data_IF_674399094310
#
_entry.id   IF_674399094310
#
_cell.length_a   1.000
_cell.length_b   1.000
_cell.length_c   1.000
_cell.angle_alpha   90.00
_cell.angle_beta   90.00
_cell.angle_gamma   90.00
#
_symmetry.space_group_name_H-M   'P 1'
#
loop_
_entity.id
_entity.type
_entity.pdbx_description
1 polymer ?
#
# COMPACT_ATOMS: atom_id res chain seq x y z
N UNK A 1 12.10 -40.60 15.74
CA UNK A 1 12.16 -39.78 14.17
C UNK A 1 10.47 -39.90 13.66
N UNK A 2 9.87 -40.31 13.36
CA UNK A 2 8.53 -39.86 13.05
C UNK A 2 7.64 -39.06 13.76
N UNK A 3 7.52 -39.03 14.81
CA UNK A 3 7.40 -37.96 15.95
C UNK A 3 7.71 -36.74 15.90
N UNK A 4 9.14 -36.46 15.97
CA UNK A 4 9.97 -35.12 15.39
C UNK A 4 9.61 -34.70 13.93
N UNK A 5 9.42 -35.53 13.35
CA UNK A 5 9.15 -34.78 11.77
C UNK A 5 7.35 -34.01 11.88
N UNK A 6 6.51 -35.12 12.75
CA UNK A 6 5.17 -34.53 12.86
C UNK A 6 4.82 -33.26 13.78
N UNK A 7 5.90 -33.02 14.56
CA UNK A 7 6.19 -32.39 15.50
C UNK A 7 6.84 -30.48 14.77
N UNK A 8 7.71 -31.13 13.92
CA UNK A 8 8.32 -29.59 13.01
C UNK A 8 7.58 -29.35 11.80
N UNK A 9 6.78 -30.12 11.40
CA UNK A 9 5.41 -30.02 10.25
C UNK A 9 4.41 -29.49 10.87
N UNK A 10 3.81 -29.44 12.50
CA UNK A 10 3.11 -29.04 12.71
C UNK A 10 3.73 -27.20 13.12
N UNK A 11 4.97 -27.44 14.04
CA UNK A 11 5.27 -25.90 14.23
C UNK A 11 5.51 -25.29 12.86
N UNK A 12 6.11 -25.76 12.12
CA UNK A 12 6.09 -24.84 10.51
C UNK A 12 4.93 -24.67 9.96
N UNK A 13 3.78 -25.01 10.13
CA UNK A 13 2.27 -25.04 9.79
C UNK A 13 1.78 -23.63 10.56
N UNK A 14 2.06 -23.60 12.15
CA UNK A 14 1.40 -22.43 13.23
C UNK A 14 2.39 -21.54 12.64
N UNK A 15 3.75 -21.58 12.12
CA UNK A 15 4.36 -20.33 12.12
C UNK A 15 3.78 -19.67 10.77
N UNK A 16 3.43 -20.41 9.82
CA UNK A 16 2.95 -19.75 8.58
C UNK A 16 1.53 -19.56 8.79
N UNK A 17 0.62 -20.14 9.91
CA UNK A 17 -0.87 -18.79 10.03
C UNK A 17 -0.35 -17.60 11.29
N UNK A 18 0.60 -17.49 11.77
CA UNK A 18 0.84 -16.20 12.24
C UNK A 18 1.72 -14.84 11.47
N UNK A 19 1.74 -15.45 9.73
CA UNK A 19 2.39 -14.12 9.29
C UNK A 19 1.37 -13.95 8.27
N UNK A 20 -0.14 -14.07 8.27
CA UNK A 20 -1.19 -13.46 7.69
C UNK A 20 -1.23 -11.78 8.15
N UNK A 21 -0.65 -11.32 7.81
CA UNK A 21 -1.45 -9.69 7.53
C UNK A 21 -2.37 -9.26 7.15
N UNK A 22 -3.43 -8.60 7.69
CA UNK A 22 -4.22 -7.78 6.92
C UNK A 22 -3.61 -6.63 6.14
N UNK A 23 -4.00 -6.45 5.02
CA UNK A 23 -3.41 -5.49 4.09
C UNK A 23 -4.20 -3.98 4.80
N UNK A 24 -3.75 -3.38 4.79
CA UNK A 24 -3.71 -1.70 5.15
C UNK A 24 -4.49 -1.29 4.06
N UNK A 25 -5.71 -0.73 3.79
CA UNK A 25 -6.42 0.05 2.90
C UNK A 25 -6.11 1.69 2.92
N UNK A 26 -5.69 2.21 2.30
CA UNK A 26 -5.34 4.00 2.65
C UNK A 26 -6.75 4.86 1.44
N UNK A 27 -6.99 5.58 1.83
CA UNK A 27 -8.33 6.19 1.03
C UNK A 27 -7.98 7.60 1.03
N UNK A 28 -7.65 9.05 0.31
CA UNK A 28 -7.17 10.47 0.78
C UNK A 28 -7.79 11.03 -0.53
N UNK A 29 -7.93 12.14 0.07
CA UNK A 29 -8.24 13.58 -1.22
C UNK A 29 -6.53 13.84 -0.45
N UNK A 30 -6.87 14.57 -1.83
CA UNK A 30 -5.13 16.22 -1.58
C UNK A 30 -5.88 16.98 -2.41
N UNK A 31 -5.08 17.91 -2.22
CA UNK A 31 -4.62 19.35 -3.23
C UNK A 31 -3.07 18.96 -3.38
N UNK A 32 -2.36 20.14 -4.28
CA UNK A 32 -1.44 19.70 -4.80
C UNK A 32 -0.85 20.95 -5.85
N UNK A 33 0.37 21.82 -5.85
CA UNK A 33 0.64 22.42 -6.74
C UNK A 33 1.62 23.17 -6.21
N UNK A 34 2.17 24.57 -6.85
CA UNK A 34 2.81 25.33 -6.17
C UNK A 34 2.46 26.80 -6.01
N UNK A 35 1.72 26.93 -4.69
CA UNK A 35 1.47 27.92 -4.01
C UNK A 35 2.10 28.91 -3.82
N UNK A 36 3.87 28.99 -3.80
CA UNK A 36 4.41 30.32 -4.21
C UNK A 36 4.34 30.65 -5.42
N UNK A 37 4.28 30.06 -6.62
CA UNK A 37 3.61 30.64 -7.93
C UNK A 37 2.18 30.73 -7.94
N UNK A 38 1.75 30.18 -7.56
CA UNK A 38 0.24 30.69 -7.97
C UNK A 38 -0.73 31.35 -6.89
N UNK A 39 0.10 32.12 -5.74
CA UNK A 39 -0.55 33.21 -5.59
C UNK A 39 -1.02 32.50 -3.83
N UNK A 40 -0.25 31.72 -3.21
CA UNK A 40 -1.28 30.66 -2.17
C UNK A 40 -1.88 29.66 -2.76
N UNK A 41 -2.50 29.12 -4.00
CA UNK A 41 -3.38 28.32 -4.18
C UNK A 41 -2.93 27.31 -4.60
N UNK A 42 -3.76 26.02 -4.20
CA UNK A 42 -3.25 24.78 -5.07
C UNK A 42 -4.29 24.57 -5.94
N UNK A 43 -3.43 24.31 -7.15
CA UNK A 43 -3.97 24.33 -8.49
C UNK A 43 -4.68 23.48 -8.57
N UNK A 44 -4.69 21.85 -8.20
CA UNK A 44 -4.46 20.66 -8.41
C UNK A 44 -5.20 20.18 -6.93
N UNK A 45 -6.25 19.58 -7.69
CA UNK A 45 -7.15 18.36 -6.15
C UNK A 45 -7.50 17.14 -7.00
N UNK A 46 -7.69 16.14 -6.14
CA UNK A 46 -7.18 14.82 -6.27
C UNK A 46 -7.93 13.82 -5.20
N UNK A 47 -7.60 12.39 -5.92
CA UNK A 47 -8.04 10.99 -4.84
C UNK A 47 -7.20 10.05 -5.45
N UNK A 48 -7.00 9.09 -3.95
CA UNK A 48 -6.40 8.10 -4.46
C UNK A 48 -6.81 6.77 -3.27
N UNK A 49 -6.82 5.75 -3.87
CA UNK A 49 -7.23 4.59 -2.96
C UNK A 49 -5.23 3.83 -3.20
N UNK A 50 -4.85 3.41 -2.39
CA UNK A 50 -4.01 2.05 -2.32
C UNK A 50 -3.92 1.34 -0.88
N UNK A 51 -3.03 0.07 -1.16
CA UNK A 51 -3.29 -0.85 -0.35
C UNK A 51 -1.80 -1.21 0.30
N UNK A 52 -0.67 -1.25 1.37
CA UNK A 52 0.05 -1.59 1.90
C UNK A 52 0.09 -3.05 1.88
N UNK A 53 0.48 -3.84 0.96
CA UNK A 53 0.60 -5.55 0.68
C UNK A 53 1.75 -5.51 1.56
N UNK A 54 2.68 -5.11 1.45
CA UNK A 54 3.92 -5.70 2.06
C UNK A 54 3.97 -5.50 3.76
N UNK A 55 2.82 -4.56 4.32
CA UNK A 55 3.00 -4.12 5.26
C UNK A 55 3.51 -3.52 6.00
N UNK A 56 4.95 -2.60 5.53
CA UNK A 56 5.95 -2.04 5.87
C UNK A 56 5.21 -0.47 6.71
N UNK A 57 3.95 0.05 6.60
CA UNK A 57 3.42 1.18 7.19
C UNK A 57 3.87 2.60 6.03
N UNK A 58 3.89 2.36 4.82
CA UNK A 58 4.58 3.24 4.02
C UNK A 58 3.61 2.42 2.50
N UNK A 59 3.13 3.65 1.94
CA UNK A 59 1.80 3.36 0.75
C UNK A 59 3.12 4.12 -0.67
N UNK A 60 3.50 3.01 -1.11
CA UNK A 60 4.56 3.40 -2.64
C UNK A 60 3.82 3.09 -3.88
N UNK A 61 4.47 3.85 -4.91
CA UNK A 61 3.84 4.13 -6.23
C UNK A 61 2.99 2.94 -6.97
N UNK A 62 3.73 1.43 -6.38
CA UNK A 62 3.13 0.21 -7.13
C UNK A 62 2.16 -0.43 -6.27
N UNK A 63 1.62 0.06 -4.99
CA UNK A 63 0.40 0.22 -4.30
C UNK A 63 -0.36 1.00 -4.51
N UNK A 64 -1.04 1.91 -4.96
CA UNK A 64 -2.26 2.69 -5.64
C UNK A 64 -2.96 1.64 -6.66
N UNK A 65 -3.86 1.50 -6.62
CA UNK A 65 -4.96 0.94 -7.29
C UNK A 65 -5.99 2.10 -8.27
N UNK A 66 -6.01 2.98 -7.37
CA UNK A 66 -6.98 4.50 -7.98
C UNK A 66 -6.15 5.32 -7.76
N UNK A 67 -5.66 6.67 -8.63
CA UNK A 67 -5.40 7.79 -8.54
C UNK A 67 -5.96 8.64 -9.59
N UNK A 68 -6.86 9.68 -8.91
CA UNK A 68 -7.14 10.92 -9.97
C UNK A 68 -6.71 12.04 -9.21
N UNK A 69 -6.38 12.66 -10.26
CA UNK A 69 -5.94 13.96 -10.37
C UNK A 69 -7.38 14.95 -11.10
N UNK A 70 -7.58 16.22 -10.72
CA UNK A 70 -7.97 17.21 -11.42
C UNK A 70 -7.46 18.65 -11.62
N UNK A 71 -7.18 19.44 -12.42
CA UNK A 71 -7.13 21.44 -12.35
C UNK A 71 -8.04 21.20 -13.49
N UNK A 72 -8.12 22.92 -13.83
CA UNK A 72 -9.14 23.46 -14.24
C UNK A 72 -8.59 23.36 -15.79
N UNK A 73 -7.67 22.69 -16.67
CA UNK A 73 -7.30 22.58 -17.63
C UNK A 73 -6.69 21.08 -17.96
N UNK A 74 -6.52 19.94 -17.28
CA UNK A 74 -5.92 18.70 -17.24
C UNK A 74 -7.09 17.87 -16.21
N UNK A 75 -6.99 16.37 -16.57
CA UNK A 75 -7.13 15.44 -15.64
C UNK A 75 -6.24 14.36 -15.77
N UNK A 76 -5.14 13.74 -14.67
CA UNK A 76 -4.91 12.82 -14.69
C UNK A 76 -5.70 11.70 -13.90
N UNK A 77 -4.97 10.40 -14.41
CA UNK A 77 -5.64 9.17 -13.50
C UNK A 77 -3.96 8.23 -13.27
N UNK A 78 -4.00 7.27 -12.31
CA UNK A 78 -2.87 6.26 -12.12
C UNK A 78 -2.40 6.08 -13.55
N UNK A 79 -2.85 5.78 -14.57
CA UNK A 79 -2.18 5.34 -16.09
C UNK A 79 -1.14 6.65 -16.74
N UNK A 80 -1.79 7.50 -15.89
CA UNK A 80 -0.62 8.88 -16.63
C UNK A 80 0.17 8.89 -15.90
N UNK A 81 0.63 8.76 -14.44
CA UNK A 81 1.33 8.94 -13.89
C UNK A 81 2.37 8.05 -13.98
N UNK A 82 3.97 8.87 -14.09
CA UNK A 82 5.32 8.18 -14.15
C UNK A 82 5.64 7.87 -12.76
N UNK A 83 5.56 8.33 -11.47
CA UNK A 83 5.87 8.03 -10.32
C UNK A 83 5.13 8.96 -9.69
N UNK A 84 5.66 8.79 -8.34
CA UNK A 84 5.48 9.47 -6.76
C UNK A 84 5.75 9.06 -5.97
N UNK A 85 6.11 10.23 -5.29
CA UNK A 85 6.77 9.99 -3.76
C UNK A 85 6.12 8.83 -2.99
N UNK A 86 6.79 8.40 -1.68
CA UNK A 86 6.14 7.27 -0.87
C UNK A 86 4.95 8.14 0.02
N UNK A 87 3.96 7.49 0.42
CA UNK A 87 3.00 8.47 1.73
C UNK A 87 3.32 7.31 2.92
N UNK A 88 4.02 7.72 4.05
CA UNK A 88 4.00 7.13 5.27
C UNK A 88 2.45 7.51 6.02
N UNK A 89 1.84 6.37 6.07
CA UNK A 89 0.70 5.97 7.03
C UNK A 89 0.33 6.71 8.12
N UNK A 90 1.37 6.55 9.09
CA UNK A 90 0.84 7.11 10.29
C UNK A 90 1.18 7.76 10.50
N UNK A 91 2.08 8.95 10.06
CA UNK A 91 2.32 10.62 9.86
C UNK A 91 1.44 11.37 9.25
N UNK A 92 0.54 10.50 7.76
CA UNK A 92 0.00 11.39 6.90
C UNK A 92 0.90 11.91 6.07
N UNK A 93 1.83 11.37 6.14
CA UNK A 93 3.25 12.60 4.99
C UNK A 93 3.20 11.80 3.70
N UNK A 94 2.63 12.34 2.86
CA UNK A 94 3.28 12.31 1.51
C UNK A 94 4.76 12.82 1.39
N UNK A 95 5.97 12.19 1.22
CA UNK A 95 7.13 12.22 0.31
C UNK A 95 7.64 13.20 -0.45
N UNK A 96 8.72 13.85 -0.64
CA UNK A 96 9.32 14.05 -1.86
C UNK A 96 10.48 13.26 -2.38
N UNK A 97 9.91 12.07 -2.29
CA UNK A 97 10.94 10.91 -2.88
C UNK A 97 10.83 10.44 -3.61
N UNK A 98 9.97 10.49 -4.98
CA UNK A 98 9.94 10.40 -6.03
C UNK A 98 10.52 10.55 -7.34
N UNK A 99 10.67 10.16 -8.20
CA UNK A 99 11.67 10.37 -9.80
C UNK A 99 10.79 11.84 -10.23
N UNK A 100 12.09 12.86 -10.40
CA UNK A 100 10.86 14.16 -11.09
C UNK A 100 11.11 13.98 -12.09
N UNK A 101 10.72 15.03 -12.82
CA UNK A 101 10.96 15.57 -14.29
C UNK A 101 11.90 15.94 -14.89
N UNK A 102 12.27 15.41 -15.86
CA UNK A 102 13.55 15.58 -16.93
C UNK A 102 14.75 16.74 -16.27
N UNK A 103 15.93 16.36 -15.98
CA UNK A 103 16.52 17.44 -15.56
C UNK A 103 16.79 18.06 -14.37
N UNK A 104 15.82 17.24 -13.02
CA UNK A 104 15.72 17.95 -11.44
C UNK A 104 16.14 16.76 -11.35
N UNK A 105 16.44 17.29 -9.87
CA UNK A 105 16.85 15.88 -8.78
C UNK A 105 15.36 15.60 -8.45
N UNK A 106 15.42 13.63 -8.09
CA UNK A 106 14.63 12.79 -7.88
C UNK A 106 14.34 13.52 -6.39
N UNK A 107 13.26 14.22 -6.54
CA UNK A 107 12.43 15.03 -4.95
C UNK A 107 11.06 15.32 -5.74
N UNK A 108 9.92 14.39 -5.94
CA UNK A 108 8.96 14.39 -6.60
C UNK A 108 8.03 13.90 -5.44
N UNK A 109 7.41 14.57 -5.23
CA UNK A 109 5.72 14.00 -4.84
C UNK A 109 5.10 13.17 -5.94
N UNK A 110 4.78 13.70 -6.54
CA UNK A 110 4.23 13.77 -7.97
C UNK A 110 4.62 14.19 -9.29
N UNK A 111 4.75 12.79 -10.35
CA UNK A 111 5.43 13.28 -11.30
C UNK A 111 4.52 12.03 -12.65
N UNK A 112 4.33 12.93 -13.37
CA UNK A 112 3.38 12.87 -15.16
C UNK A 112 3.96 12.92 -15.87
N UNK A 113 3.11 12.46 -17.61
CA UNK A 113 3.84 12.91 -18.63
C UNK A 113 5.14 12.12 -19.06
N UNK A 114 5.75 10.93 -18.72
CA UNK A 114 6.39 10.41 -18.80
C UNK A 114 7.75 11.43 -18.44
N UNK A 115 7.91 12.06 -17.31
CA UNK A 115 8.80 13.08 -16.39
C UNK A 115 9.00 14.25 -17.44
N UNK A 116 7.90 14.64 -18.28
CA UNK A 116 7.44 16.12 -18.94
C UNK A 116 7.31 17.08 -17.35
N UNK A 117 6.80 17.21 -16.32
CA UNK A 117 6.19 17.46 -15.38
C UNK A 117 6.15 17.24 -14.26
N UNK A 118 6.75 17.35 -12.63
CA UNK A 118 6.30 16.92 -11.75
C UNK A 118 6.00 18.14 -10.60
N UNK A 119 5.21 17.74 -9.43
CA UNK A 119 5.35 18.61 -8.21
C UNK A 119 6.54 18.57 -7.36
N UNK A 120 7.34 19.07 -7.66
CA UNK A 120 8.39 18.57 -6.66
C UNK A 120 8.93 19.43 -5.72
N UNK A 121 10.13 19.60 -4.73
CA UNK A 121 10.53 20.53 -3.84
C UNK A 121 11.68 21.38 -4.41
N UNK A 122 12.19 21.37 -6.02
CA UNK A 122 13.09 22.33 -6.33
C UNK A 122 12.89 23.21 -6.48
N UNK A 123 11.54 23.21 -7.20
CA UNK A 123 10.57 24.50 -7.68
C UNK A 123 9.43 24.45 -6.67
N UNK A 124 9.61 24.45 -5.75
CA UNK A 124 8.50 24.92 -4.93
C UNK A 124 7.20 24.11 -4.23
N UNK A 125 6.95 23.20 -5.13
CA UNK A 125 5.62 22.36 -5.29
C UNK A 125 6.05 21.76 -3.99
N UNK A 126 4.17 21.55 -3.63
CA UNK A 126 3.64 21.31 -1.96
C UNK A 126 2.32 20.48 -2.63
N UNK A 127 2.37 19.54 -1.35
CA UNK A 127 0.75 18.85 -1.01
C UNK A 127 0.48 18.72 0.24
N UNK A 128 -0.84 18.59 0.34
CA UNK A 128 -1.35 18.63 1.51
C UNK A 128 -2.77 17.24 1.35
N UNK A 129 -2.51 16.59 2.12
CA UNK A 129 -3.95 15.70 2.65
C UNK A 129 -5.71 16.62 3.13
N UNK A 130 -6.32 16.44 2.27
CA UNK A 130 -7.74 17.35 2.49
C UNK A 130 -8.70 16.14 3.49
N UNK A 131 -8.45 15.07 3.56
CA UNK A 131 -8.52 13.69 4.22
C UNK A 131 -7.61 12.35 3.98
N UNK A 132 -7.89 11.77 5.45
CA UNK A 132 -7.06 10.44 4.78
C UNK A 132 -7.62 9.70 5.78
N UNK A 133 -7.92 8.11 5.53
CA UNK A 133 -9.06 7.25 6.06
C UNK A 133 -7.90 6.04 5.90
N UNK A 134 -7.71 5.73 6.82
CA UNK A 134 -6.97 4.36 7.27
C UNK A 134 -8.11 3.18 7.45
N UNK A 135 -8.15 1.90 6.40
CA UNK A 135 -8.55 0.89 7.10
C UNK A 135 -8.08 -0.42 6.83
N UNK A 136 -7.80 -1.27 8.34
CA UNK A 136 -7.70 -3.00 7.73
C UNK A 136 -8.38 -3.52 7.10
N UNK A 137 -8.31 -4.21 6.35
CA UNK A 137 -8.44 -5.40 5.53
C UNK A 137 -8.73 -6.39 6.28
N UNK A 138 -9.92 -7.30 6.98
CA UNK A 138 -10.41 -8.54 7.93
C UNK A 138 -9.21 -9.43 6.61
N UNK A 139 -8.58 -10.15 7.69
CA UNK A 139 -8.22 -11.18 7.40
C UNK A 139 -9.49 -12.43 6.84
N UNK A 140 -9.37 -12.95 5.72
CA UNK A 140 -9.77 -13.99 5.14
C UNK A 140 -10.56 -14.94 6.25
N UNK A 141 -11.78 -15.53 6.28
CA UNK A 141 -12.50 -16.66 6.97
C UNK A 141 -11.68 -17.66 6.86
N UNK A 142 -11.27 -18.22 5.73
CA UNK A 142 -9.87 -19.15 5.25
C UNK A 142 -8.92 -19.17 6.35
N UNK A 143 -8.40 -18.43 7.03
CA UNK A 143 -6.93 -18.43 7.61
C UNK A 143 -8.01 -19.18 8.93
N UNK A 144 -9.49 -18.82 9.74
CA UNK A 144 -9.44 -18.86 10.71
C UNK A 144 -9.99 -20.67 11.00
N UNK A 145 -10.47 -21.25 9.51
CA UNK A 145 -10.42 -22.58 9.41
C UNK A 145 -9.35 -23.83 9.23
N UNK A 146 -8.20 -23.18 9.23
CA UNK A 146 -6.61 -23.79 9.09
C UNK A 146 -6.54 -24.21 10.42
N UNK A 147 -7.16 -23.83 11.63
CA UNK A 147 -6.85 -24.56 12.39
C UNK A 147 -8.17 -26.15 12.76
N UNK A 148 -9.26 -25.39 12.79
CA UNK A 148 -10.42 -26.90 12.75
C UNK A 148 -9.79 -28.13 11.85
N UNK A 149 -9.49 -27.36 10.49
CA UNK A 149 -8.73 -28.51 9.47
C UNK A 149 -7.51 -29.09 9.71
N UNK A 150 -6.82 -28.79 10.83
CA UNK A 150 -5.54 -29.17 11.49
C UNK A 150 -5.75 -30.60 12.53
N UNK A 151 -7.08 -30.03 13.13
CA UNK A 151 -7.16 -30.89 13.88
C UNK A 151 -8.39 -31.73 13.54
N UNK A 152 -9.26 -31.85 12.10
CA UNK A 152 -9.66 -32.58 11.48
C UNK A 152 -8.69 -33.87 11.12
N UNK A 153 -7.41 -33.14 10.28
CA UNK A 153 -6.58 -34.54 9.96
C UNK A 153 -5.87 -35.06 11.03
N UNK A 154 -5.67 -34.53 12.27
CA UNK A 154 -4.65 -35.10 12.93
C UNK A 154 -6.07 -36.26 14.14
N UNK A 155 -6.63 -35.93 13.78
CA UNK A 155 -8.17 -36.69 14.41
C UNK A 155 -8.37 -38.09 13.53
N UNK A 156 -8.40 -38.06 12.20
CA UNK A 156 -8.26 -38.78 11.07
C UNK A 156 -7.23 -40.17 11.47
N UNK A 157 -5.90 -39.49 11.62
CA UNK A 157 -4.84 -40.03 11.51
C UNK A 157 -4.97 -41.01 12.86
N UNK A 158 -5.92 -40.87 14.01
CA UNK A 158 -5.85 -41.58 15.19
C UNK A 158 -6.49 -42.90 14.82
N UNK A 159 -7.52 -42.57 14.08
CA UNK A 159 -8.17 -43.95 13.68
C UNK A 159 -7.71 -44.84 12.87
N UNK A 160 -7.25 -44.48 11.90
CA UNK A 160 -6.02 -44.92 10.63
C UNK A 160 -5.26 -46.05 11.41
N UNK A 161 -4.84 -45.34 12.70
CA UNK A 161 -3.38 -46.36 12.93
C UNK A 161 -4.43 -47.83 14.23
N UNK A 162 -5.73 -47.33 14.40
CA UNK A 162 -6.06 -48.21 15.15
C UNK A 162 -7.08 -49.52 14.74
N UNK A 163 -7.27 -49.01 12.86
CA UNK A 163 -7.71 -50.14 12.04
C UNK A 163 -6.45 -51.11 11.28
N UNK A 164 -5.74 -51.15 12.14
CA UNK A 164 -4.92 -52.11 11.84
C UNK A 164 -4.31 -52.82 13.52
#
# INVERSE_FOLDING_TARGET
MKKIVWMLLSLGLLTLSLTASAATVVKANFDAGWPTYDGGEFTFSGNFVGEDLNNDGVLSFGEFSVFNWSSASSSFTLSDLFDTGDIVISTQTWLANGISWVGADDLAYITWDDRGQSINTNILGEVRFTSFEVSAVPLPPAVLLFAPALLGFMGLRRKAKLAV
#
